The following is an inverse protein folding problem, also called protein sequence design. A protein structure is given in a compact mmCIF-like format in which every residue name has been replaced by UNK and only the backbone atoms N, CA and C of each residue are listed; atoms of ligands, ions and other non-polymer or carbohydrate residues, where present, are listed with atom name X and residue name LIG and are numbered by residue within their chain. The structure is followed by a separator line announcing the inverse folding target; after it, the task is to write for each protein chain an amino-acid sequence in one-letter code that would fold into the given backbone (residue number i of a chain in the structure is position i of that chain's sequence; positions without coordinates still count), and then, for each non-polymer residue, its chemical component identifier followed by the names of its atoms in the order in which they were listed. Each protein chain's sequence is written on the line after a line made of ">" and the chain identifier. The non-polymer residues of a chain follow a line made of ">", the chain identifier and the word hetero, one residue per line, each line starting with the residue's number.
data_IF_596931395017
#
_entry.id   IF_596931395017
#
_cell.length_a   1.000
_cell.length_b   1.000
_cell.length_c   1.000
_cell.angle_alpha   90.00
_cell.angle_beta   90.00
_cell.angle_gamma   90.00
#
_symmetry.space_group_name_H-M   'P 1'
#
loop_
_entity.id
_entity.type
_entity.pdbx_description
1 polymer ?
#
# COMPACT_ATOMS: atom_id res chain seq x y z
N UNK A 1 -25.36 -1.77 -16.02
CA UNK A 1 -24.41 -1.94 -15.90
C UNK A 1 -23.53 -0.77 -15.07
N UNK A 2 -22.90 -1.37 -13.94
CA UNK A 2 -22.50 -0.22 -12.85
C UNK A 2 -21.28 -0.37 -13.28
N UNK A 3 -20.65 0.91 -13.25
CA UNK A 3 -19.52 1.39 -13.43
C UNK A 3 -18.62 0.68 -12.55
N UNK A 4 -17.22 -0.25 -13.25
CA UNK A 4 -16.76 -0.59 -12.55
C UNK A 4 -15.20 0.32 -11.72
N UNK A 5 -15.53 0.49 -10.51
CA UNK A 5 -14.95 1.73 -10.13
C UNK A 5 -13.48 1.64 -10.25
N UNK A 6 -12.52 1.93 -10.89
CA UNK A 6 -10.77 2.09 -10.30
C UNK A 6 -10.86 2.58 -9.56
N UNK A 7 -9.24 1.76 -9.05
CA UNK A 7 -9.05 2.19 -7.60
C UNK A 7 -8.20 3.70 -8.34
N UNK A 8 -7.77 4.83 -7.56
CA UNK A 8 -7.52 6.06 -7.00
C UNK A 8 -5.62 5.63 -7.11
N UNK A 9 -5.53 4.57 -6.28
CA UNK A 9 -4.30 4.35 -5.91
C UNK A 9 -4.25 2.82 -5.93
N UNK A 10 -3.32 2.29 -6.58
CA UNK A 10 -2.86 0.99 -6.69
C UNK A 10 -1.39 0.50 -6.43
N UNK A 11 -1.17 0.04 -5.80
CA UNK A 11 0.05 -0.46 -4.84
C UNK A 11 0.41 -2.23 -5.11
N UNK A 12 1.16 -2.56 -5.98
CA UNK A 12 1.30 -4.39 -5.88
C UNK A 12 2.99 -4.20 -6.20
N UNK A 13 3.05 -5.26 -5.53
CA UNK A 13 4.27 -6.29 -4.98
C UNK A 13 5.34 -4.95 -4.28
N UNK A 14 4.82 -3.99 -3.55
CA UNK A 14 6.02 -3.03 -3.19
C UNK A 14 6.93 -3.74 -2.11
N UNK A 15 8.26 -4.01 -2.63
CA UNK A 15 9.33 -3.95 -1.70
C UNK A 15 10.73 -2.70 -1.26
N UNK A 16 10.98 -2.63 0.16
CA UNK A 16 12.07 -1.78 -0.11
C UNK A 16 13.00 -1.86 1.15
N UNK A 17 14.31 -2.07 0.59
CA UNK A 17 15.58 -2.53 1.19
C UNK A 17 16.30 -1.04 1.27
N UNK A 18 16.96 -1.04 2.51
CA UNK A 18 18.19 -0.33 2.87
C UNK A 18 19.40 -1.16 2.90
N UNK A 19 20.51 -1.49 2.07
CA UNK A 19 21.46 -2.48 2.22
C UNK A 19 21.21 -3.83 2.37
N UNK A 20 21.48 -4.47 2.90
CA UNK A 20 20.57 -5.33 3.38
C UNK A 20 19.29 -5.75 3.91
N UNK A 21 19.27 -4.46 4.86
CA UNK A 21 17.78 -4.57 5.92
C UNK A 21 16.37 -4.24 4.91
N UNK A 22 15.62 -5.40 5.01
CA UNK A 22 14.33 -5.48 4.00
C UNK A 22 13.34 -4.37 5.10
N UNK A 23 12.59 -3.26 4.65
CA UNK A 23 11.76 -2.84 5.46
C UNK A 23 10.14 -2.79 4.67
N UNK A 24 9.98 -2.80 3.45
CA UNK A 24 8.96 -3.20 3.03
C UNK A 24 8.61 -4.15 2.33
N UNK A 25 8.14 -5.27 2.98
CA UNK A 25 8.06 -6.54 1.79
C UNK A 25 6.74 -6.93 1.00
N UNK A 26 6.36 -7.09 0.21
CA UNK A 26 6.03 -7.62 -0.92
C UNK A 26 4.25 -7.22 -0.27
N UNK A 27 4.50 -5.86 -0.49
CA UNK A 27 3.04 -5.06 0.16
C UNK A 27 2.10 -4.44 -0.91
N UNK A 28 0.98 -5.02 -0.81
CA UNK A 28 -0.23 -5.04 -1.83
C UNK A 28 -1.62 -4.05 -1.02
N UNK A 29 -2.00 -2.89 -1.72
CA UNK A 29 -3.26 -2.44 -1.34
C UNK A 29 -3.65 -1.27 -2.32
N UNK A 30 -4.64 -0.80 -2.13
CA UNK A 30 -5.67 -0.54 -3.52
C UNK A 30 -6.63 0.70 -2.61
N UNK A 31 -6.62 1.55 -2.96
CA UNK A 31 -7.64 2.84 -2.83
C UNK A 31 -8.64 3.62 -3.28
N UNK A 32 -9.83 3.63 -3.51
CA UNK A 32 -10.50 4.53 -4.29
C UNK A 32 -11.24 5.63 -3.97
N UNK A 33 -11.97 6.64 -4.85
CA UNK A 33 -12.50 7.54 -4.56
C UNK A 33 -13.52 8.13 -3.66
N UNK A 34 -12.81 8.38 -2.55
CA UNK A 34 -13.62 8.81 -0.99
C UNK A 34 -13.05 8.30 -0.13
N UNK A 35 -12.07 7.14 -0.36
CA UNK A 35 -11.86 6.37 0.94
C UNK A 35 -10.51 7.34 1.73
N UNK A 36 -10.53 7.65 3.39
CA UNK A 36 -9.92 8.00 3.97
C UNK A 36 -9.07 6.86 4.67
N UNK A 37 -7.94 6.65 4.22
CA UNK A 37 -7.06 5.63 4.28
C UNK A 37 -6.03 6.21 5.64
N UNK A 38 -5.82 5.02 6.76
CA UNK A 38 -4.53 5.31 7.38
C UNK A 38 -3.44 3.98 7.61
N UNK A 39 -2.32 4.40 7.96
CA UNK A 39 -1.28 3.32 7.91
C UNK A 39 -1.08 3.48 9.20
N UNK A 40 -0.95 2.44 9.93
CA UNK A 40 -0.38 2.18 11.63
C UNK A 40 0.83 1.06 11.72
N UNK A 41 1.44 0.84 12.94
CA UNK A 41 2.73 0.01 12.97
C UNK A 41 2.98 0.62 14.57
N UNK A 42 3.80 -0.37 15.04
CA UNK A 42 4.98 0.04 15.91
C UNK A 42 5.98 1.15 15.04
N UNK A 43 6.79 1.27 15.85
CA UNK A 43 8.14 2.16 15.80
C UNK A 43 8.90 1.48 15.03
N UNK A 44 8.95 1.76 13.75
CA UNK A 44 10.18 1.62 12.78
C UNK A 44 9.51 -0.15 12.04
N UNK A 45 8.44 0.02 11.98
CA UNK A 45 7.55 -1.37 11.23
C UNK A 45 7.35 -1.13 9.62
N UNK A 46 8.11 -0.04 9.28
CA UNK A 46 8.00 0.26 7.39
C UNK A 46 9.01 0.84 6.95
#
# INVERSE_FOLDING_TARGET
>A
MGQVKEPILQVRHLSKQFGDHVVLKDVDFSTWAGDVVCIIGASGSG
#
